data_IF_235259593885
#
_entry.id   IF_235259593885
#
_cell.length_a   1.000
_cell.length_b   1.000
_cell.length_c   1.000
_cell.angle_alpha   90.00
_cell.angle_beta   90.00
_cell.angle_gamma   90.00
#
_symmetry.space_group_name_H-M   'P 1'
#
loop_
_entity.id
_entity.type
_entity.pdbx_description
1 polymer ?
#
# COMPACT_ATOMS: atom_id res chain seq x y z
N UNK A 1 -33.49 -30.85 17.87
CA UNK A 1 -32.29 -31.15 17.78
C UNK A 1 -31.83 -29.88 17.23
N UNK A 2 -31.92 -28.72 17.15
CA UNK A 2 -31.55 -27.39 16.99
C UNK A 2 -29.96 -27.80 17.16
N UNK A 3 -29.72 -27.49 15.76
CA UNK A 3 -28.19 -27.57 16.19
C UNK A 3 -27.43 -26.05 16.24
N UNK A 4 -26.84 -25.87 17.32
CA UNK A 4 -26.08 -24.64 17.64
C UNK A 4 -25.38 -24.11 16.62
N UNK A 5 -25.97 -23.30 16.13
CA UNK A 5 -24.93 -22.54 14.70
C UNK A 5 -24.42 -21.18 16.10
N UNK A 6 -23.49 -21.89 16.30
CA UNK A 6 -22.45 -20.92 17.30
C UNK A 6 -21.76 -19.92 16.17
N UNK A 7 -22.22 -18.32 16.90
CA UNK A 7 -22.01 -17.37 16.19
C UNK A 7 -21.03 -17.44 15.76
N UNK A 8 -20.09 -17.58 14.32
CA UNK A 8 -19.09 -17.75 13.67
C UNK A 8 -18.35 -16.50 13.93
N UNK A 9 -17.31 -16.55 15.11
CA UNK A 9 -16.18 -15.65 15.45
C UNK A 9 -16.08 -14.57 14.54
N UNK A 10 -16.39 -13.33 15.21
CA UNK A 10 -16.20 -12.09 13.94
C UNK A 10 -14.36 -12.11 13.17
N UNK A 11 -13.70 -12.45 14.02
CA UNK A 11 -12.27 -12.70 14.00
C UNK A 11 -11.89 -13.57 12.88
N UNK A 12 -13.04 -14.94 12.85
CA UNK A 12 -12.69 -15.96 11.81
C UNK A 12 -12.56 -15.18 10.34
N UNK A 13 -14.07 -14.31 10.34
CA UNK A 13 -14.57 -14.00 9.60
C UNK A 13 -13.30 -12.64 8.75
N UNK A 14 -12.97 -12.06 9.59
CA UNK A 14 -11.90 -10.65 9.22
C UNK A 14 -10.95 -11.46 8.73
N UNK A 15 -10.20 -12.72 9.31
CA UNK A 15 -9.11 -13.35 8.86
C UNK A 15 -9.13 -13.93 7.14
N UNK A 16 -10.13 -14.68 7.32
CA UNK A 16 -10.85 -15.17 6.20
C UNK A 16 -10.86 -14.01 4.96
N UNK A 17 -11.40 -12.65 4.89
CA UNK A 17 -11.92 -12.32 4.31
C UNK A 17 -10.73 -11.29 3.84
N UNK A 18 -9.35 -11.00 4.52
CA UNK A 18 -8.12 -10.59 4.12
C UNK A 18 -7.27 -11.36 3.89
N UNK A 19 -7.04 -12.86 4.17
CA UNK A 19 -6.61 -13.62 3.36
C UNK A 19 -7.29 -13.78 2.12
N UNK A 20 -8.04 -14.08 1.74
CA UNK A 20 -8.81 -14.37 0.73
C UNK A 20 -8.41 -12.37 -0.66
N UNK A 21 -8.45 -11.67 0.25
CA UNK A 21 -8.15 -10.41 -0.64
C UNK A 21 -6.55 -10.38 -0.79
N UNK A 22 -5.68 -10.52 0.06
CA UNK A 22 -4.36 -10.29 -0.78
C UNK A 22 -4.25 -11.70 -0.99
N UNK A 23 -4.07 -13.02 -0.99
CA UNK A 23 -4.28 -13.84 -1.90
C UNK A 23 -4.80 -13.38 -3.35
N UNK A 24 -5.69 -12.90 -4.07
CA UNK A 24 -6.67 -12.96 -4.93
C UNK A 24 -5.86 -11.70 -5.94
N UNK A 25 -5.52 -10.65 -4.90
CA UNK A 25 -4.71 -9.54 -5.05
C UNK A 25 -3.54 -9.70 -5.61
N UNK A 26 -2.65 -10.57 -5.31
CA UNK A 26 -1.31 -11.08 -5.25
C UNK A 26 -1.10 -12.09 -6.90
N UNK A 27 -2.58 -12.34 -7.01
CA UNK A 27 -2.70 -13.14 -8.13
C UNK A 27 -2.79 -12.40 -9.51
N UNK A 28 -3.90 -11.35 -8.94
CA UNK A 28 -4.16 -10.56 -10.03
C UNK A 28 -2.97 -9.61 -10.55
N UNK A 29 -1.89 -9.05 -9.38
CA UNK A 29 -0.74 -8.76 -9.98
C UNK A 29 0.18 -9.51 -10.78
N UNK A 30 0.40 -10.69 -10.24
CA UNK A 30 1.47 -11.58 -11.23
C UNK A 30 0.69 -11.70 -12.35
N UNK A 31 -0.64 -12.57 -12.61
CA UNK A 31 -1.48 -12.58 -14.06
C UNK A 31 -1.02 -11.06 -14.90
N UNK A 32 -1.07 -10.15 -14.25
CA UNK A 32 -0.82 -8.65 -14.82
C UNK A 32 0.24 -8.71 -15.85
N UNK A 33 1.14 -9.70 -15.14
CA UNK A 33 2.42 -9.31 -16.11
C UNK A 33 2.65 -10.17 -17.21
N UNK A 34 1.77 -11.10 -17.30
CA UNK A 34 1.61 -11.80 -18.33
C UNK A 34 0.11 -11.64 -19.57
N UNK A 35 -0.36 -10.92 -19.25
CA UNK A 35 -2.33 -10.60 -19.23
C UNK A 35 -2.36 -9.01 -19.50
N UNK A 36 -1.98 -8.50 -21.21
CA UNK A 36 -2.07 -7.03 -21.36
C UNK A 36 -3.21 -5.97 -20.84
N UNK A 37 -4.43 -6.69 -20.63
CA UNK A 37 -5.85 -6.38 -19.93
C UNK A 37 -5.42 -6.14 -18.55
N UNK A 38 -5.16 -7.01 -17.81
CA UNK A 38 -4.60 -6.74 -16.20
C UNK A 38 -3.68 -5.78 -16.14
N UNK A 39 -2.70 -5.77 -17.15
CA UNK A 39 -1.37 -5.05 -16.90
C UNK A 39 -1.88 -3.27 -17.21
N UNK A 40 -3.06 -2.91 -17.66
CA UNK A 40 -3.75 -1.72 -17.33
C UNK A 40 -4.06 -1.24 -16.39
N UNK A 41 -4.83 -2.41 -15.04
CA UNK A 41 -5.45 -1.98 -13.80
C UNK A 41 -4.31 -1.47 -12.93
N UNK A 42 -3.05 -2.12 -13.02
CA UNK A 42 -1.99 -1.95 -12.18
C UNK A 42 -0.83 -0.97 -12.77
N UNK A 43 -1.46 -0.50 -14.07
CA UNK A 43 -0.48 1.00 -14.34
C UNK A 43 -1.26 2.06 -14.05
N UNK A 44 -0.05 3.05 -13.59
CA UNK A 44 -0.79 4.52 -13.23
C UNK A 44 0.40 5.63 -13.63
N UNK A 45 0.40 6.73 -13.52
CA UNK A 45 0.79 7.57 -14.11
C UNK A 45 1.67 7.50 -15.25
N UNK A 46 2.73 7.89 -15.30
CA UNK A 46 3.64 7.77 -16.87
C UNK A 46 4.06 6.52 -17.65
N UNK A 47 2.92 5.42 -17.19
CA UNK A 47 2.40 3.85 -17.55
C UNK A 47 1.32 3.78 -18.09
N UNK A 48 0.40 4.89 -18.14
CA UNK A 48 -0.97 4.79 -18.25
C UNK A 48 -1.17 4.74 -20.18
N UNK A 49 -1.26 3.70 -20.87
CA UNK A 49 -1.62 4.22 -21.83
C UNK A 49 -3.33 4.78 -22.45
N UNK A 50 -3.70 5.49 -23.26
CA UNK A 50 -4.89 5.53 -23.24
C UNK A 50 -5.31 4.94 -24.20
N UNK A 51 -6.76 4.10 -24.11
CA UNK A 51 -7.46 3.09 -24.50
C UNK A 51 -8.84 3.31 -24.74
N UNK A 52 -9.55 3.55 -25.29
CA UNK A 52 -11.47 3.46 -25.07
C UNK A 52 -11.83 2.51 -24.40
N UNK A 53 -12.51 3.03 -23.39
CA UNK A 53 -13.66 2.17 -22.68
C UNK A 53 -13.00 2.61 -20.90
N UNK A 54 -11.81 2.77 -20.34
CA UNK A 54 -11.43 3.41 -19.32
C UNK A 54 -11.96 4.13 -18.56
N UNK A 55 -12.49 4.24 -17.89
CA UNK A 55 -13.12 5.09 -16.38
C UNK A 55 -11.89 5.44 -15.70
N UNK A 56 -11.66 7.03 -15.66
CA UNK A 56 -10.24 7.49 -14.78
C UNK A 56 -10.53 8.44 -14.41
N UNK A 57 -9.88 8.03 -13.01
CA UNK A 57 -10.31 9.13 -12.09
C UNK A 57 -9.13 10.16 -11.67
N UNK A 58 -9.45 10.97 -11.40
CA UNK A 58 -8.81 12.33 -11.24
C UNK A 58 -7.75 11.90 -9.94
N UNK A 59 -6.25 12.60 -9.87
CA UNK A 59 -5.42 12.17 -9.11
C UNK A 59 -5.76 12.50 -7.84
N UNK A 60 -6.78 13.09 -7.51
CA UNK A 60 -7.25 14.17 -5.65
C UNK A 60 -7.91 13.07 -5.33
N UNK A 61 -7.96 11.98 -5.68
CA UNK A 61 -8.80 10.79 -5.24
C UNK A 61 -7.51 9.85 -4.35
N UNK A 62 -6.31 9.45 -4.72
CA UNK A 62 -5.15 9.45 -4.44
C UNK A 62 -5.40 9.80 -2.77
N UNK A 63 -5.57 11.21 -2.55
CA UNK A 63 -5.78 11.87 -1.42
C UNK A 63 -6.67 11.28 -0.21
N UNK A 64 -8.18 10.73 -1.50
CA UNK A 64 -8.96 10.11 -0.37
C UNK A 64 -8.86 8.33 -0.25
N UNK A 65 -8.10 8.05 -1.14
CA UNK A 65 -7.68 6.64 -0.62
C UNK A 65 -7.03 6.62 0.83
N UNK A 66 -5.90 7.66 0.85
CA UNK A 66 -5.19 7.56 2.29
C UNK A 66 -5.52 8.00 3.40
N UNK A 67 -6.77 9.13 3.09
CA UNK A 67 -7.55 9.52 4.27
C UNK A 67 -8.31 8.63 4.56
N UNK A 68 -8.78 7.44 3.55
CA UNK A 68 -10.20 6.51 3.96
C UNK A 68 -9.08 5.69 4.44
N UNK A 69 -7.93 5.29 4.54
CA UNK A 69 -7.02 4.24 5.54
C UNK A 69 -6.52 4.88 6.39
N UNK A 70 -6.66 6.04 7.27
CA UNK A 70 -6.21 6.82 8.18
C UNK A 70 -7.61 6.92 9.16
N UNK A 71 -8.79 6.90 8.40
CA UNK A 71 -9.99 6.95 9.29
C UNK A 71 -10.58 5.36 9.49
N UNK A 72 -10.26 4.25 8.61
CA UNK A 72 -10.77 3.05 9.17
C UNK A 72 -9.76 2.62 10.05
N UNK A 73 -8.27 3.06 10.10
CA UNK A 73 -7.83 2.67 11.13
C UNK A 73 -8.16 3.15 12.25
N UNK A 74 -8.50 4.86 12.46
CA UNK A 74 -9.10 5.14 13.21
C UNK A 74 -10.34 4.31 14.22
N UNK A 75 -11.14 4.08 13.39
CA UNK A 75 -12.23 3.41 13.21
C UNK A 75 -11.64 2.00 14.51
N UNK A 76 -11.14 1.23 13.65
CA UNK A 76 -10.71 -0.25 14.15
C UNK A 76 -9.60 0.49 15.41
N UNK A 77 -9.46 1.24 15.06
CA UNK A 77 -8.41 1.74 16.63
C UNK A 77 -9.27 2.09 17.97
N UNK A 78 -10.56 2.39 18.01
CA UNK A 78 -11.10 3.08 18.96
C UNK A 78 -12.26 2.16 19.30
N UNK A 79 -12.79 0.96 18.14
CA UNK A 79 -14.08 0.40 18.25
C UNK A 79 -13.17 -1.14 18.56
N UNK A 80 -11.91 -1.40 18.56
CA UNK A 80 -11.70 -2.87 18.92
C UNK A 80 -10.85 -2.69 20.91
N UNK A 81 -11.68 -3.59 21.31
CA UNK A 81 -11.31 -3.73 22.21
C UNK A 81 -9.36 -4.22 22.28
N UNK A 82 -8.76 -3.68 23.23
CA UNK A 82 -7.46 -3.39 23.52
C UNK A 82 -6.96 -4.81 24.04
N UNK A 83 -7.88 -5.72 24.61
CA UNK A 83 -7.47 -6.96 25.17
C UNK A 83 -7.04 -8.54 24.21
N UNK A 84 -7.94 -7.59 22.88
CA UNK A 84 -7.62 -9.21 21.75
C UNK A 84 -7.63 -8.84 20.41
N UNK A 85 -7.19 -7.72 20.42
CA UNK A 85 -6.16 -7.06 19.07
C UNK A 85 -5.09 -6.08 18.76
N UNK A 86 -4.18 -6.20 18.37
CA UNK A 86 -2.94 -5.38 18.18
C UNK A 86 -2.39 -4.87 19.14
N UNK A 87 -0.75 -5.02 18.52
CA UNK A 87 -0.28 -3.67 19.35
C UNK A 87 -0.51 -2.43 19.07
N UNK A 88 -0.86 -1.28 20.03
CA UNK A 88 -0.87 -0.16 19.12
C UNK A 88 -0.26 0.41 18.48
N UNK A 89 1.17 0.18 18.92
CA UNK A 89 2.15 0.50 18.15
C UNK A 89 2.02 0.66 16.42
N UNK A 90 1.59 -0.74 15.93
CA UNK A 90 1.47 -1.20 14.66
C UNK A 90 0.71 -0.25 13.98
N UNK A 91 -0.63 -0.23 14.74
CA UNK A 91 -1.85 1.22 14.14
C UNK A 91 -1.31 2.27 13.71
N UNK A 92 -0.41 2.24 15.11
CA UNK A 92 -0.21 3.91 15.15
C UNK A 92 0.55 4.39 14.06
N UNK A 93 1.37 3.34 13.67
CA UNK A 93 2.96 3.53 12.77
C UNK A 93 1.40 3.55 10.97
N UNK A 94 0.73 2.51 11.30
CA UNK A 94 0.21 2.61 9.74
C UNK A 94 -0.42 3.82 9.94
N UNK A 95 -1.55 4.41 10.78
CA UNK A 95 -1.99 5.89 10.55
C UNK A 95 -1.13 7.27 10.56
N UNK A 96 0.25 7.03 10.79
CA UNK A 96 0.88 7.66 10.49
C UNK A 96 1.61 8.07 9.15
N UNK A 97 1.77 6.57 8.36
CA UNK A 97 2.26 6.13 7.29
C UNK A 97 1.10 7.27 6.11
N UNK A 98 0.28 6.59 6.02
CA UNK A 98 -0.94 6.88 5.52
C UNK A 98 -1.47 8.64 5.52
N UNK A 99 -1.51 8.96 6.47
CA UNK A 99 -1.11 10.41 7.04
C UNK A 99 -0.64 11.13 6.22
N UNK A 100 0.69 10.81 6.34
CA UNK A 100 1.97 11.81 5.87
C UNK A 100 2.11 11.31 4.04
N UNK A 101 1.41 10.13 3.88
CA UNK A 101 1.28 9.55 2.68
C UNK A 101 0.30 10.88 1.85
N UNK A 102 -0.74 11.23 2.76
CA UNK A 102 -1.96 11.99 2.35
C UNK A 102 -1.44 13.35 2.52
N UNK A 103 -0.82 13.78 3.18
CA UNK A 103 0.02 15.25 2.87
C UNK A 103 1.36 15.23 2.25
N UNK A 104 1.81 14.15 1.73
CA UNK A 104 2.80 13.98 0.51
C UNK A 104 2.04 14.89 -0.39
N UNK A 105 0.91 13.88 -1.05
CA UNK A 105 -0.06 14.28 -2.36
C UNK A 105 -0.33 15.89 -2.46
N UNK A 106 -0.87 16.48 -0.68
CA UNK A 106 -1.02 17.86 -1.17
C UNK A 106 0.57 18.66 -1.40
N UNK A 107 0.74 18.44 -0.81
CA UNK A 107 2.35 19.33 -0.66
C UNK A 107 3.22 19.35 -1.84
N UNK A 108 3.06 17.64 -3.05
CA UNK A 108 3.70 17.39 -3.92
C UNK A 108 2.80 17.95 -5.22
N UNK A 109 1.91 17.83 -5.16
CA UNK A 109 0.64 17.83 -6.36
C UNK A 109 1.32 19.05 -7.78
N UNK A 110 2.64 19.58 -8.15
CA UNK A 110 3.11 20.02 -9.24
C UNK A 110 2.40 19.39 -10.38
N UNK A 111 1.47 18.14 -10.68
CA UNK A 111 1.99 17.13 -11.83
C UNK A 111 0.01 17.41 -12.47
N UNK A 112 -0.10 18.12 -13.65
CA UNK A 112 -1.03 18.46 -13.80
C UNK A 112 -1.51 17.26 -14.57
N UNK A 113 -2.95 16.43 -14.01
CA UNK A 113 -3.71 15.17 -14.38
C UNK A 113 -2.78 13.66 -14.60
N UNK A 114 -2.22 13.30 -13.45
CA UNK A 114 -1.88 12.00 -13.34
C UNK A 114 -3.48 11.41 -13.17
N UNK A 115 -4.60 10.62 -14.24
CA UNK A 115 -5.66 9.53 -14.10
C UNK A 115 -4.80 8.35 -13.59
N UNK A 116 -5.99 7.63 -12.82
CA UNK A 116 -6.07 6.07 -12.74
C UNK A 116 -7.42 5.55 -12.64
N UNK A 117 -6.79 4.35 -12.95
CA UNK A 117 -8.15 3.46 -13.30
C UNK A 117 -9.42 3.06 -12.33
N UNK A 118 -10.27 3.39 -12.55
CA UNK A 118 -11.31 3.30 -11.62
C UNK A 118 -11.36 2.15 -10.49
N UNK A 119 -11.12 0.65 -10.92
CA UNK A 119 -10.68 -0.58 -10.58
C UNK A 119 -9.08 -0.89 -9.89
N UNK A 120 -8.46 0.04 -10.35
CA UNK A 120 -7.08 0.46 -9.32
C UNK A 120 -7.59 1.37 -8.27
N UNK A 121 -8.50 2.49 -8.45
CA UNK A 121 -8.94 3.12 -7.27
C UNK A 121 -9.69 2.45 -6.09
N UNK A 122 -10.62 1.26 -6.51
CA UNK A 122 -11.43 0.60 -6.15
C UNK A 122 -10.13 -0.16 -4.98
N UNK A 123 -9.49 -1.08 -5.61
CA UNK A 123 -8.67 -1.65 -5.16
C UNK A 123 -7.98 -0.92 -4.07
N UNK A 124 -7.43 -0.16 -4.37
CA UNK A 124 -6.91 1.02 -3.39
C UNK A 124 -7.75 1.11 -2.26
N UNK A 125 -8.60 1.64 -2.07
CA UNK A 125 -9.98 1.70 -0.95
C UNK A 125 -9.73 0.38 -0.22
N UNK A 126 -10.09 -0.80 -0.95
CA UNK A 126 -10.02 -2.44 -0.28
C UNK A 126 -8.98 -2.67 0.59
N UNK A 127 -7.89 -2.51 0.06
CA UNK A 127 -6.46 -2.46 0.39
C UNK A 127 -6.46 -1.53 1.92
N UNK A 128 -6.65 -0.55 1.54
CA UNK A 128 -6.61 0.53 2.97
C UNK A 128 -8.17 0.65 3.99
N UNK A 129 -8.66 -0.22 3.78
CA UNK A 129 -9.85 -0.86 4.75
C UNK A 129 -9.64 -1.75 5.74
N UNK A 130 -8.54 -2.92 4.61
CA UNK A 130 -8.48 -3.96 5.22
C UNK A 130 -7.35 -3.97 6.06
N UNK A 131 -5.92 -2.78 5.39
CA UNK A 131 -4.97 -2.80 5.97
C UNK A 131 -5.08 -3.07 7.90
N UNK A 132 -6.02 -2.14 8.76
CA UNK A 132 -5.94 -1.59 9.87
C UNK A 132 -6.17 -3.37 10.65
N UNK A 133 -6.99 -4.23 9.84
CA UNK A 133 -7.59 -5.40 10.60
C UNK A 133 -6.09 -6.80 10.50
N UNK A 134 -5.06 -6.33 9.61
CA UNK A 134 -3.74 -7.13 9.98
C UNK A 134 -3.24 -7.42 11.12
N UNK A 135 -3.27 -6.52 11.97
CA UNK A 135 -2.58 -6.21 12.95
C UNK A 135 -3.08 -6.60 14.45
N UNK A 136 -2.31 -8.05 14.50
CA UNK A 136 -2.92 -8.52 16.06
C UNK A 136 -1.18 -8.80 16.94
N UNK A 137 -1.75 -8.97 18.01
CA UNK A 137 -0.74 -9.28 19.34
C UNK A 137 0.28 -10.09 19.00
N UNK A 138 1.13 -9.35 19.42
CA UNK A 138 2.59 -10.47 19.64
C UNK A 138 3.72 -9.40 19.40
N UNK A 139 4.30 -8.75 20.82
CA UNK A 139 5.88 -8.14 21.22
C UNK A 139 6.74 -9.34 20.64
N UNK A 140 6.94 -9.02 19.13
CA UNK A 140 8.62 -10.26 18.89
C UNK A 140 9.80 -9.58 19.30
N UNK A 141 10.83 -10.45 19.64
CA UNK A 141 11.98 -9.68 20.05
C UNK A 141 12.32 -8.64 19.05
N UNK A 142 12.38 -8.40 17.50
CA UNK A 142 12.48 -7.48 16.31
C UNK A 142 11.71 -6.17 16.18
N UNK A 143 10.80 -5.98 17.39
CA UNK A 143 9.61 -5.04 17.58
C UNK A 143 10.63 -3.47 17.25
N UNK A 144 11.62 -3.14 18.45
CA UNK A 144 12.19 -1.96 18.15
C UNK A 144 12.77 -1.63 16.76
N UNK A 145 13.73 -2.62 16.26
CA UNK A 145 14.48 -2.36 15.12
C UNK A 145 13.66 -2.52 14.12
N UNK A 146 12.31 -2.93 14.30
CA UNK A 146 11.40 -2.77 13.07
C UNK A 146 10.57 -1.49 13.19
N UNK A 147 10.62 -1.04 14.18
CA UNK A 147 9.81 0.66 14.57
C UNK A 147 10.70 1.71 13.76
N UNK A 148 12.52 1.17 14.40
CA UNK A 148 13.49 2.20 13.60
C UNK A 148 13.65 2.22 12.17
N UNK A 149 13.89 1.03 12.00
CA UNK A 149 13.63 0.50 10.55
C UNK A 149 12.44 1.13 9.31
N UNK A 150 11.25 1.21 9.94
CA UNK A 150 9.93 1.65 9.42
C UNK A 150 10.05 3.12 9.45
N UNK A 151 10.45 4.14 10.62
CA UNK A 151 10.26 5.55 10.55
C UNK A 151 11.49 6.14 10.04
N UNK A 152 12.73 5.09 9.90
CA UNK A 152 13.87 5.24 8.12
C UNK A 152 13.36 4.84 6.99
N UNK A 153 12.86 4.52 7.01
CA UNK A 153 12.33 4.11 5.31
C UNK A 153 10.99 4.53 5.12
N UNK A 154 10.28 5.11 5.81
CA UNK A 154 9.40 6.28 5.69
C UNK A 154 9.79 7.50 6.04
N UNK A 155 10.55 7.87 6.87
CA UNK A 155 11.53 9.09 6.42
C UNK A 155 12.04 9.27 4.87
N UNK A 156 12.94 8.30 4.36
CA UNK A 156 13.76 8.18 2.89
C UNK A 156 12.71 8.03 1.93
N UNK A 157 11.59 7.57 2.16
CA UNK A 157 10.42 7.77 1.36
C UNK A 157 10.04 9.01 1.06
N UNK A 158 9.32 9.42 2.15
CA UNK A 158 9.45 11.46 2.08
C UNK A 158 10.14 12.17 1.40
N UNK A 159 11.49 11.88 1.99
CA UNK A 159 12.37 12.87 0.92
C UNK A 159 12.34 12.63 -0.75
N UNK A 160 12.52 11.40 -0.86
CA UNK A 160 12.33 11.02 -1.98
C UNK A 160 11.32 11.35 -3.18
N UNK A 161 9.56 11.45 -2.81
CA UNK A 161 8.61 11.94 -2.64
C UNK A 161 8.17 13.55 -2.79
N UNK A 162 8.99 14.78 -2.18
CA UNK A 162 9.42 15.92 -1.90
C UNK A 162 10.25 16.14 -2.73
N UNK A 163 11.49 15.75 -3.16
CA UNK A 163 12.41 16.30 -4.51
C UNK A 163 11.99 15.22 -5.74
N UNK A 164 11.36 14.22 -5.93
CA UNK A 164 10.77 14.24 -6.79
C UNK A 164 9.61 14.99 -7.24
N UNK A 165 8.94 15.61 -6.48
CA UNK A 165 7.63 16.44 -6.30
C UNK A 165 8.03 17.90 -6.71
N UNK A 166 9.62 18.19 -6.98
CA UNK A 166 10.02 19.83 -6.93
C UNK A 166 10.79 19.53 -8.14
N UNK A 167 11.27 18.33 -8.88
CA UNK A 167 11.28 18.01 -10.47
C UNK A 167 9.98 18.52 -11.00
N UNK A 168 10.48 18.30 -12.89
CA UNK A 168 9.29 18.59 -13.83
C UNK A 168 8.94 17.34 -13.74
N UNK A 169 7.73 17.23 -14.42
CA UNK A 169 6.82 15.91 -14.27
C UNK A 169 7.46 15.02 -15.62
N UNK A 170 8.29 13.86 -14.94
CA UNK A 170 8.74 13.02 -15.63
C UNK A 170 10.16 13.31 -16.21
N UNK A 171 10.79 14.25 -15.29
CA UNK A 171 11.92 14.01 -15.84
C UNK A 171 12.65 12.80 -15.79
N UNK A 172 13.67 12.95 -16.65
CA UNK A 172 15.06 11.66 -17.13
C UNK A 172 15.74 11.83 -16.10
N UNK A 173 15.77 12.72 -16.34
CA UNK A 173 17.58 13.29 -15.10
C UNK A 173 17.16 13.16 -13.65
N UNK A 174 16.85 12.01 -13.31
CA UNK A 174 16.75 11.41 -11.95
C UNK A 174 17.30 10.61 -11.35
N UNK A 175 18.38 11.17 -10.59
CA UNK A 175 19.29 9.93 -9.96
C UNK A 175 18.92 8.90 -9.66
N UNK A 176 19.78 7.10 -10.04
CA UNK A 176 19.23 6.28 -9.75
C UNK A 176 18.49 5.75 -8.49
N UNK A 177 19.16 6.47 -7.22
CA UNK A 177 18.72 6.38 -6.14
C UNK A 177 17.46 6.88 -6.06
N UNK A 178 16.60 7.65 -6.42
CA UNK A 178 15.41 8.89 -6.31
C UNK A 178 14.52 7.92 -7.29
N UNK A 179 15.00 6.79 -8.30
CA UNK A 179 13.96 6.29 -8.82
C UNK A 179 13.53 5.16 -8.52
N UNK A 180 13.88 4.41 -7.69
CA UNK A 180 13.68 3.04 -6.95
C UNK A 180 13.69 3.18 -5.46
N UNK A 181 13.98 4.21 -4.65
CA UNK A 181 14.25 4.38 -3.49
C UNK A 181 12.96 4.59 -2.55
N UNK A 182 12.08 4.81 -3.62
CA UNK A 182 10.78 4.79 -2.54
C UNK A 182 10.02 3.55 -2.98
N UNK A 183 10.08 2.48 -3.58
CA UNK A 183 9.31 1.50 -3.48
C UNK A 183 10.17 0.53 -3.11
N UNK A 184 11.42 0.59 -3.02
CA UNK A 184 12.28 -0.37 -2.15
C UNK A 184 11.70 0.11 -0.08
N UNK A 185 11.44 1.20 0.08
CA UNK A 185 10.98 2.26 1.11
C UNK A 185 9.80 1.47 1.75
N UNK A 186 9.11 1.59 0.14
CA UNK A 186 7.37 0.94 0.98
C UNK A 186 7.27 -0.91 1.28
N UNK A 187 8.57 -1.04 0.25
CA UNK A 187 8.75 -2.70 0.72
C UNK A 187 9.30 -2.95 2.41
N UNK A 188 10.36 -2.06 2.26
CA UNK A 188 11.12 -2.50 4.15
C UNK A 188 9.90 -1.99 5.16
N UNK A 189 8.83 -0.74 4.56
CA UNK A 189 8.06 -0.37 5.53
C UNK A 189 6.84 -1.48 5.66
N UNK A 190 6.49 -2.56 5.24
CA UNK A 190 5.61 -3.28 4.73
C UNK A 190 5.93 -4.90 5.36
N UNK A 191 7.26 -5.05 5.17
CA UNK A 191 8.42 -5.72 6.28
C UNK A 191 8.12 -5.56 7.75
N UNK A 192 8.32 -4.49 8.09
CA UNK A 192 8.50 -4.23 9.77
C UNK A 192 6.48 -4.07 10.14
N UNK A 193 5.89 -3.64 9.35
CA UNK A 193 4.49 -3.81 9.87
C UNK A 193 4.67 -5.42 10.04
N UNK A 194 4.60 -6.66 9.57
CA UNK A 194 4.74 -8.05 9.83
C UNK A 194 5.74 -8.20 11.09
N UNK A 195 7.02 -7.87 11.25
CA UNK A 195 8.01 -7.92 11.85
C UNK A 195 7.16 -7.60 13.24
N UNK A 196 6.81 -6.79 13.02
CA UNK A 196 5.99 -5.88 14.59
C UNK A 196 4.73 -6.50 15.00
N UNK A 197 4.09 -7.30 14.05
CA UNK A 197 2.90 -7.91 13.63
C UNK A 197 2.52 -8.69 13.08
N UNK A 198 3.44 -10.40 13.58
CA UNK A 198 3.42 -10.95 12.93
C UNK A 198 1.99 -12.30 12.87
N UNK A 199 1.42 -11.96 11.52
CA UNK A 199 0.02 -12.83 11.70
C UNK A 199 0.26 -13.40 9.74
N UNK A 200 -0.36 -14.11 9.73
CA UNK A 200 -1.12 -14.90 8.22
C UNK A 200 -1.31 -13.43 7.05
N UNK A 201 -2.47 -12.78 7.08
CA UNK A 201 -2.68 -11.39 7.08
C UNK A 201 -1.46 -10.45 6.91
N UNK A 202 -1.03 -10.47 7.76
CA UNK A 202 0.08 -9.23 7.56
C UNK A 202 1.50 -9.97 6.49
N UNK A 203 1.45 -11.26 6.32
CA UNK A 203 2.55 -11.69 5.72
C UNK A 203 1.85 -11.58 4.59
N UNK A 204 1.14 -11.86 4.39
CA UNK A 204 0.17 -11.91 2.76
C UNK A 204 0.14 -10.98 2.40
N UNK A 205 -0.18 -9.82 3.13
CA UNK A 205 -0.10 -8.25 2.49
C UNK A 205 1.16 -7.60 2.28
N UNK A 206 2.15 -8.56 2.73
CA UNK A 206 3.70 -8.01 2.89
C UNK A 206 4.00 -8.67 1.11
N UNK A 207 3.38 -9.94 0.87
CA UNK A 207 3.45 -10.52 -0.02
C UNK A 207 3.13 -9.91 -1.70
N UNK A 208 1.57 -9.43 -0.84
CA UNK A 208 1.44 -8.69 -2.05
C UNK A 208 1.80 -7.10 -2.42
N UNK A 209 2.45 -6.68 -1.28
CA UNK A 209 3.16 -5.57 -1.28
C UNK A 209 4.41 -5.42 -2.46
N UNK A 210 4.99 -6.51 -1.88
CA UNK A 210 6.50 -6.73 -2.54
C UNK A 210 6.31 -7.40 -4.48
N UNK A 211 5.16 -7.73 -5.00
CA UNK A 211 4.58 -8.08 -6.28
C UNK A 211 4.21 -6.69 -6.83
N UNK A 212 3.23 -5.31 -6.42
CA UNK A 212 3.33 -4.20 -6.68
C UNK A 212 4.24 -3.39 -6.70
N UNK A 213 5.64 -3.36 -5.84
CA UNK A 213 6.73 -2.92 -5.66
C UNK A 213 7.22 -3.00 -7.02
N UNK A 214 7.68 -4.67 -6.95
CA UNK A 214 8.65 -5.04 -7.91
C UNK A 214 8.00 -5.07 -9.46
N UNK A 215 6.43 -4.78 -9.87
CA UNK A 215 6.17 -4.35 -10.71
C UNK A 215 6.39 -3.13 -11.17
N UNK A 216 6.42 -2.03 -10.06
CA UNK A 216 6.38 -0.74 -10.43
C UNK A 216 8.02 -0.08 -10.67
N UNK A 217 8.97 -0.87 -9.63
CA UNK A 217 10.18 -1.00 -10.42
C UNK A 217 11.03 -1.41 -11.57
N UNK A 218 9.99 -2.30 -11.70
CA UNK A 218 10.61 -2.88 -13.15
C UNK A 218 9.72 -1.79 -14.26
N UNK A 219 8.40 -1.34 -14.34
CA UNK A 219 8.38 -0.40 -15.28
C UNK A 219 8.86 1.04 -15.10
N UNK A 220 9.28 1.27 -14.17
CA UNK A 220 10.23 2.45 -14.12
C UNK A 220 11.58 1.94 -14.52
N UNK A 221 12.42 1.10 -14.39
CA UNK A 221 13.55 0.55 -15.04
C UNK A 221 13.42 0.45 -16.40
N UNK A 222 12.37 0.21 -16.82
CA UNK A 222 12.17 0.05 -18.24
C UNK A 222 11.77 1.49 -19.37
N UNK A 223 10.90 2.23 -18.45
CA UNK A 223 11.05 3.66 -18.78
C UNK A 223 11.98 4.84 -18.98
N UNK A 224 13.04 4.27 -18.02
CA UNK A 224 14.27 5.71 -17.68
C UNK A 224 15.36 4.87 -18.71
N UNK A 225 15.94 5.51 -19.69
CA UNK A 225 16.85 5.09 -20.62
C UNK A 225 17.66 4.62 -19.95
N UNK A 226 18.63 3.84 -20.12
CA UNK A 226 20.21 3.45 -19.94
C UNK A 226 20.80 4.61 -20.55
N UNK A 227 21.55 5.11 -19.85
CA UNK A 227 22.25 6.32 -19.61
C UNK A 227 23.78 5.63 -20.72
N UNK A 228 23.56 5.68 -21.90
CA UNK A 228 25.12 5.47 -22.71
C UNK A 228 26.28 5.92 -22.26
#
# INVERSE_FOLDING_TARGET
MARYITPMNAEFLFDYFAICFYIGSSALVLASWSCPYLNRIFTNGKHVTATNGSVWVSKSKFLHIYMWGFVTNLIVYITTDYSYYSTPLARILIALHTMRRAAEIIISSKRPYSKMNLLAYLYGLAFYTILPLVTYEGTTAHWYISVIAFSLASLLQCIVHVSLGRKRAYDKNVGIIFRYANHIAELVIFICIYLISPSVPSFLMTVYVFFCMSKLIYLNYKWYPKKK
#
